data_IF_028547271226
#
_entry.id   IF_028547271226
#
_cell.length_a   1.000
_cell.length_b   1.000
_cell.length_c   1.000
_cell.angle_alpha   90.00
_cell.angle_beta   90.00
_cell.angle_gamma   90.00
#
_symmetry.space_group_name_H-M   'P 1'
#
loop_
_entity.id
_entity.type
_entity.pdbx_description
1 polymer ?
#
# COMPACT_ATOMS: atom_id res chain seq x y z
N UNK A 1 -21.78 -29.40 -41.15
CA UNK A 1 -21.19 -28.22 -41.78
C UNK A 1 -19.60 -27.83 -41.32
N UNK A 2 -19.06 -28.60 -43.01
CA UNK A 2 -17.67 -28.38 -42.85
C UNK A 2 -17.25 -27.89 -43.91
N UNK A 3 -16.50 -26.19 -43.51
CA UNK A 3 -15.92 -25.32 -44.21
C UNK A 3 -14.97 -25.22 -44.55
N UNK A 4 -14.38 -25.32 -45.98
CA UNK A 4 -13.36 -25.35 -46.76
C UNK A 4 -12.70 -24.32 -46.73
N UNK A 5 -11.57 -24.12 -45.94
CA UNK A 5 -10.38 -22.93 -46.29
C UNK A 5 -9.63 -23.11 -47.58
N UNK A 6 -9.79 -22.40 -48.85
CA UNK A 6 -9.02 -22.39 -50.11
C UNK A 6 -7.81 -21.67 -49.29
N UNK A 7 -6.04 -22.02 -49.49
CA UNK A 7 -5.40 -21.62 -49.18
C UNK A 7 -4.73 -20.48 -50.73
N UNK A 8 -4.89 -19.24 -50.70
CA UNK A 8 -4.04 -18.34 -51.47
C UNK A 8 -2.34 -18.22 -50.98
N UNK A 9 -1.99 -18.48 -52.01
CA UNK A 9 -0.44 -18.12 -52.45
C UNK A 9 0.05 -17.04 -51.81
N UNK A 10 0.57 -16.14 -50.89
CA UNK A 10 1.46 -15.16 -50.97
C UNK A 10 2.73 -14.88 -52.10
N UNK A 11 2.13 -13.92 -52.83
CA UNK A 11 3.07 -13.58 -53.74
C UNK A 11 4.20 -12.47 -53.42
N UNK A 12 4.87 -12.46 -53.21
CA UNK A 12 6.21 -11.70 -53.09
C UNK A 12 6.11 -10.24 -53.21
N UNK A 13 6.12 -9.61 -52.43
CA UNK A 13 6.14 -8.12 -52.22
C UNK A 13 7.37 -7.55 -52.41
N UNK A 14 8.84 -7.89 -52.77
CA UNK A 14 10.01 -7.10 -53.02
C UNK A 14 10.40 -6.80 -54.09
N UNK A 15 9.46 -5.86 -55.04
CA UNK A 15 10.30 -5.48 -56.05
C UNK A 15 11.47 -4.73 -56.17
N UNK A 16 12.89 -4.86 -56.04
CA UNK A 16 13.91 -4.43 -55.84
C UNK A 16 14.38 -2.89 -56.90
N UNK A 17 12.86 -1.78 -56.88
CA UNK A 17 12.81 -0.90 -57.62
C UNK A 17 12.64 0.70 -56.26
N UNK A 18 13.62 0.68 -55.36
CA UNK A 18 13.52 2.27 -55.07
C UNK A 18 12.94 3.10 -55.36
N UNK A 19 11.41 3.67 -54.77
CA UNK A 19 10.67 4.59 -54.84
C UNK A 19 11.41 5.94 -54.90
N UNK A 20 11.64 6.97 -56.13
CA UNK A 20 12.51 8.09 -56.52
C UNK A 20 12.09 9.32 -55.14
N UNK A 21 10.94 9.05 -54.71
CA UNK A 21 10.49 9.74 -53.45
C UNK A 21 11.37 9.87 -52.24
N UNK A 22 12.58 8.54 -51.62
CA UNK A 22 13.45 8.69 -50.76
C UNK A 22 13.91 9.75 -50.52
N UNK A 23 15.09 10.21 -51.12
CA UNK A 23 16.12 11.19 -51.37
C UNK A 23 14.92 12.52 -50.69
N UNK A 24 14.15 12.90 -50.78
CA UNK A 24 13.13 13.57 -50.30
C UNK A 24 12.41 13.72 -48.93
N UNK A 25 12.30 11.79 -48.56
CA UNK A 25 11.55 11.92 -47.05
C UNK A 25 13.20 11.77 -46.33
N UNK A 26 14.15 11.95 -46.93
CA UNK A 26 15.27 11.41 -46.14
C UNK A 26 15.82 12.97 -45.72
N UNK A 27 15.29 14.24 -46.65
CA UNK A 27 15.78 15.47 -46.56
C UNK A 27 14.91 15.66 -45.33
N UNK A 28 13.47 15.14 -45.35
CA UNK A 28 12.75 16.26 -44.54
C UNK A 28 12.82 15.12 -42.95
N UNK A 29 13.47 13.71 -43.11
CA UNK A 29 14.15 13.41 -41.94
C UNK A 29 15.36 14.34 -41.10
N UNK A 30 15.81 14.38 -41.56
CA UNK A 30 17.75 15.01 -41.59
C UNK A 30 17.08 16.54 -40.91
N UNK A 31 16.12 16.92 -41.43
CA UNK A 31 15.34 18.29 -41.10
C UNK A 31 14.49 18.66 -39.72
N UNK A 32 14.04 17.47 -40.04
CA UNK A 32 13.43 17.23 -38.27
C UNK A 32 14.36 16.76 -37.69
N UNK A 33 15.76 16.18 -37.89
CA UNK A 33 16.70 15.97 -37.01
C UNK A 33 17.61 16.53 -36.55
N UNK A 34 17.43 17.95 -37.26
CA UNK A 34 18.60 19.04 -37.16
C UNK A 34 18.88 19.84 -35.63
N UNK A 35 18.95 19.16 -34.56
CA UNK A 35 19.45 19.32 -33.41
C UNK A 35 18.02 20.35 -32.45
N UNK A 36 17.44 19.59 -31.86
CA UNK A 36 16.59 19.71 -31.24
C UNK A 36 16.37 19.85 -29.78
N UNK A 37 17.74 20.75 -29.48
CA UNK A 37 18.23 21.88 -28.33
C UNK A 37 17.35 22.57 -28.19
N UNK A 38 15.88 22.27 -28.33
CA UNK A 38 15.01 23.25 -27.52
C UNK A 38 15.85 24.56 -26.53
N UNK A 39 15.81 25.98 -26.85
CA UNK A 39 16.41 26.30 -25.93
C UNK A 39 15.56 26.34 -24.68
N UNK A 40 16.32 25.93 -23.45
CA UNK A 40 16.01 25.84 -22.26
C UNK A 40 14.78 26.96 -21.78
N UNK A 41 15.46 28.13 -22.63
CA UNK A 41 14.60 29.37 -22.27
C UNK A 41 12.66 29.05 -22.93
N UNK A 42 13.05 28.54 -24.39
CA UNK A 42 11.62 28.42 -24.68
C UNK A 42 11.18 27.49 -23.87
N UNK A 43 11.55 26.42 -23.50
CA UNK A 43 11.13 25.55 -22.53
C UNK A 43 10.51 26.46 -21.09
N UNK A 44 11.28 26.95 -20.71
CA UNK A 44 10.61 27.50 -19.52
C UNK A 44 9.97 28.50 -19.54
N UNK A 45 9.58 29.21 -20.54
CA UNK A 45 8.35 30.63 -20.90
C UNK A 45 7.26 29.15 -21.11
N UNK A 46 6.89 28.14 -22.02
CA UNK A 46 6.22 27.63 -22.48
C UNK A 46 5.55 26.21 -21.62
N UNK A 47 6.12 25.87 -20.59
CA UNK A 47 5.71 24.89 -19.51
C UNK A 47 4.77 25.83 -18.61
N UNK A 48 3.99 25.27 -17.97
CA UNK A 48 3.09 25.43 -17.62
C UNK A 48 3.77 25.19 -15.78
N UNK A 49 5.01 25.39 -15.70
CA UNK A 49 5.52 24.95 -14.12
C UNK A 49 5.67 26.50 -13.88
N UNK A 50 4.74 27.07 -13.30
CA UNK A 50 4.83 28.94 -13.14
C UNK A 50 5.91 29.31 -12.48
N UNK A 51 6.62 28.72 -11.79
CA UNK A 51 8.63 29.20 -11.38
C UNK A 51 9.11 29.19 -12.53
N UNK A 52 9.36 28.34 -13.64
CA UNK A 52 10.29 28.32 -13.78
C UNK A 52 10.38 29.22 -14.97
N UNK A 53 9.41 30.17 -15.60
CA UNK A 53 10.11 31.31 -16.39
C UNK A 53 10.61 32.43 -15.73
N UNK A 54 10.90 32.47 -13.97
CA UNK A 54 11.29 33.49 -13.57
C UNK A 54 12.88 33.04 -13.20
N UNK A 55 13.09 31.97 -12.86
CA UNK A 55 14.29 31.31 -12.95
C UNK A 55 14.97 31.08 -14.38
N UNK A 56 14.81 31.77 -15.58
CA UNK A 56 15.21 31.42 -16.74
C UNK A 56 14.79 32.65 -17.57
N UNK A 57 14.08 33.61 -16.58
CA UNK A 57 14.32 35.30 -17.65
C UNK A 57 15.38 35.96 -17.55
N UNK A 58 15.34 36.69 -18.54
CA UNK A 58 16.69 37.59 -18.74
C UNK A 58 16.77 38.94 -18.56
N UNK A 59 15.51 39.49 -18.54
CA UNK A 59 15.14 40.92 -17.78
C UNK A 59 15.53 40.69 -16.00
N UNK A 60 15.36 39.71 -14.92
CA UNK A 60 15.83 39.91 -13.96
C UNK A 60 16.75 39.92 -13.52
N UNK A 61 17.55 40.22 -12.48
CA UNK A 61 18.79 40.32 -11.74
C UNK A 61 19.21 39.11 -11.27
N UNK A 62 20.42 38.92 -11.68
CA UNK A 62 21.29 36.96 -11.26
C UNK A 62 20.65 36.53 -9.48
N UNK A 63 20.75 37.39 -8.66
CA UNK A 63 20.01 36.94 -7.64
C UNK A 63 18.65 36.71 -7.54
N UNK A 64 18.19 37.79 -8.36
CA UNK A 64 16.62 37.05 -8.26
C UNK A 64 16.29 35.75 -9.04
N UNK A 65 17.31 35.32 -10.13
CA UNK A 65 16.99 34.34 -10.89
C UNK A 65 17.32 33.22 -9.80
N UNK A 66 18.58 33.16 -9.40
CA UNK A 66 18.93 32.14 -7.88
C UNK A 66 17.75 31.63 -6.98
N UNK A 67 17.46 33.17 -6.64
CA UNK A 67 16.05 32.73 -5.40
C UNK A 67 14.99 32.40 -6.44
N UNK A 68 14.44 32.37 -7.12
CA UNK A 68 13.37 31.63 -8.07
C UNK A 68 13.69 30.41 -8.19
N UNK A 69 15.09 30.44 -8.93
CA UNK A 69 15.23 28.41 -8.83
C UNK A 69 15.52 28.31 -7.55
N UNK A 70 15.98 28.27 -6.83
CA UNK A 70 15.99 27.87 -4.99
C UNK A 70 14.57 27.50 -4.50
N UNK A 71 13.92 28.06 -5.13
CA UNK A 71 12.10 28.14 -4.59
C UNK A 71 11.39 27.30 -5.38
N UNK A 72 11.46 26.87 -6.46
CA UNK A 72 11.22 25.75 -7.66
C UNK A 72 11.93 24.87 -6.77
N UNK A 73 13.39 24.40 -6.14
CA UNK A 73 13.89 23.20 -5.95
C UNK A 73 13.20 22.97 -4.77
N UNK A 74 13.17 23.65 -3.81
CA UNK A 74 12.63 23.65 -2.68
C UNK A 74 11.34 23.22 -2.60
N UNK A 75 10.59 23.75 -3.88
CA UNK A 75 9.10 23.14 -3.99
C UNK A 75 8.84 21.69 -4.31
N UNK A 76 9.84 21.47 -5.42
CA UNK A 76 10.03 20.25 -6.18
C UNK A 76 10.14 19.02 -4.97
N UNK A 77 11.20 19.33 -4.42
CA UNK A 77 12.01 18.13 -3.16
C UNK A 77 10.46 18.40 -1.96
N UNK A 78 9.74 19.50 -1.97
CA UNK A 78 8.84 19.02 -1.24
C UNK A 78 7.44 18.32 -1.41
N UNK A 79 7.50 19.20 -2.79
CA UNK A 79 6.31 17.90 -3.96
C UNK A 79 6.25 16.20 -3.73
N UNK A 80 8.16 15.80 -3.81
CA UNK A 80 8.37 14.38 -3.95
C UNK A 80 8.56 14.07 -2.68
N UNK A 81 8.57 14.68 -1.64
CA UNK A 81 8.55 14.46 -0.15
C UNK A 81 7.20 14.10 -0.08
N UNK A 82 5.92 14.75 -0.42
CA UNK A 82 4.59 14.50 -0.02
C UNK A 82 4.09 13.32 -1.28
N UNK A 83 4.38 13.52 -2.40
CA UNK A 83 3.93 12.29 -2.57
C UNK A 83 4.83 10.94 -2.52
N UNK A 84 6.02 11.07 -1.63
CA UNK A 84 6.19 9.12 -0.93
C UNK A 84 5.19 9.38 0.00
N UNK A 85 5.32 9.85 1.18
CA UNK A 85 4.52 10.12 1.78
C UNK A 85 3.01 9.20 1.91
N UNK A 86 1.90 10.12 1.07
CA UNK A 86 1.29 9.70 0.11
C UNK A 86 0.58 8.49 -0.20
N UNK A 87 1.81 8.13 -0.72
CA UNK A 87 1.94 6.76 -1.57
C UNK A 87 1.86 5.98 -0.22
N UNK A 88 3.12 6.04 0.49
CA UNK A 88 3.13 4.96 1.77
C UNK A 88 1.67 4.72 2.14
N UNK A 89 1.28 5.75 2.55
CA UNK A 89 -0.15 5.71 3.45
C UNK A 89 -1.24 5.11 2.96
N UNK A 90 -1.32 5.52 1.23
CA UNK A 90 -2.06 4.71 0.10
C UNK A 90 -2.26 3.32 0.63
N UNK A 91 -0.90 2.46 0.36
CA UNK A 91 -0.45 1.38 0.35
C UNK A 91 -0.29 0.76 2.01
N UNK A 92 -0.20 1.26 2.90
CA UNK A 92 -0.80 1.01 4.42
C UNK A 92 -2.16 0.60 4.40
N UNK A 93 -3.11 0.46 3.38
CA UNK A 93 -4.68 0.30 3.65
C UNK A 93 -4.98 0.88 5.01
N UNK A 94 -5.38 2.11 5.20
CA UNK A 94 -5.58 2.43 6.30
C UNK A 94 -7.72 2.45 6.35
N UNK A 95 -7.55 1.33 7.00
CA UNK A 95 -9.62 1.23 7.46
C UNK A 95 -10.00 2.37 8.73
N UNK A 96 -10.85 3.56 8.05
CA UNK A 96 -11.20 4.30 9.14
C UNK A 96 -12.60 3.85 9.29
N UNK A 97 -12.78 2.91 10.72
CA UNK A 97 -14.31 2.87 11.13
C UNK A 97 -14.97 3.99 11.60
N UNK A 98 -15.79 4.14 11.38
CA UNK A 98 -16.75 5.11 11.69
C UNK A 98 -18.32 4.48 12.82
N UNK A 99 -18.10 4.69 13.60
CA UNK A 99 -19.41 4.15 14.05
C UNK A 99 -20.44 5.56 14.58
N UNK A 100 -21.76 4.92 14.07
CA UNK A 100 -22.63 5.57 14.39
C UNK A 100 -23.42 4.63 15.46
N UNK A 101 -24.30 5.46 16.35
CA UNK A 101 -25.57 4.81 17.28
C UNK A 101 -26.60 5.21 16.90
N UNK A 102 -27.35 4.41 16.12
CA UNK A 102 -28.57 4.43 15.76
C UNK A 102 -29.66 3.92 16.59
N UNK A 103 -30.63 4.65 17.12
CA UNK A 103 -31.69 3.82 18.25
C UNK A 103 -32.57 2.99 17.27
N UNK A 104 -32.67 1.71 17.11
CA UNK A 104 -33.59 0.84 16.69
C UNK A 104 -34.99 0.33 17.11
N UNK A 105 -36.18 0.39 16.98
CA UNK A 105 -37.12 0.29 17.55
C UNK A 105 -37.59 -1.36 18.03
N UNK A 106 -36.85 -2.08 17.35
CA UNK A 106 -36.86 -3.39 17.07
C UNK A 106 -35.36 -4.08 16.83
N UNK A 107 -34.93 -5.18 17.29
CA UNK A 107 -33.84 -6.05 17.23
C UNK A 107 -33.81 -7.27 17.27
N UNK A 108 -33.55 -7.94 16.46
CA UNK A 108 -33.06 -9.42 16.88
C UNK A 108 -32.58 -10.24 18.16
N UNK A 109 -33.18 -10.60 19.02
CA UNK A 109 -32.71 -11.43 20.23
C UNK A 109 -31.79 -12.02 20.29
N UNK A 110 -30.34 -12.34 20.19
CA UNK A 110 -29.16 -12.85 19.97
C UNK A 110 -29.13 -14.76 20.51
N UNK A 111 -28.66 -15.09 19.93
CA UNK A 111 -28.51 -16.69 20.33
C UNK A 111 -27.53 -16.71 21.37
N UNK A 112 -28.38 -17.05 22.40
CA UNK A 112 -27.44 -17.29 23.78
C UNK A 112 -27.23 -18.67 23.99
N UNK A 113 -25.70 -18.58 23.85
CA UNK A 113 -25.17 -19.99 24.39
C UNK A 113 -25.00 -20.47 25.86
N UNK A 114 -25.69 -21.15 26.56
CA UNK A 114 -25.24 -21.35 27.89
C UNK A 114 -24.44 -22.76 28.14
N UNK A 115 -23.13 -22.49 28.41
CA UNK A 115 -22.47 -24.06 29.02
C UNK A 115 -22.38 -23.91 30.71
N UNK A 116 -22.40 -24.86 30.64
CA UNK A 116 -22.03 -25.61 32.34
C UNK A 116 -20.45 -25.07 32.58
N UNK A 117 -19.81 -24.43 33.42
CA UNK A 117 -18.70 -24.43 33.48
C UNK A 117 -18.19 -26.07 34.07
N UNK A 118 -19.20 -27.13 34.62
CA UNK A 118 -18.31 -28.76 34.89
C UNK A 118 -17.57 -29.09 33.67
N UNK A 119 -16.79 -29.37 33.29
CA UNK A 119 -15.95 -29.62 31.88
C UNK A 119 -16.59 -31.39 31.53
N UNK A 120 -16.50 -31.84 32.96
CA UNK A 120 -17.00 -33.31 32.81
C UNK A 120 -17.99 -33.83 33.89
N UNK A 121 -18.99 -34.64 33.61
CA UNK A 121 -20.10 -35.10 34.74
C UNK A 121 -19.67 -36.69 35.10
N UNK A 122 -19.08 -36.52 36.23
CA UNK A 122 -18.30 -37.59 36.67
C UNK A 122 -19.29 -38.64 36.82
N UNK A 123 -20.73 -38.90 36.43
CA UNK A 123 -21.40 -39.72 36.51
C UNK A 123 -21.03 -40.70 34.97
N UNK A 124 -21.10 -39.71 33.91
CA UNK A 124 -21.02 -40.06 32.32
C UNK A 124 -19.48 -40.27 31.78
N UNK A 125 -18.68 -40.13 32.92
CA UNK A 125 -17.28 -40.47 32.54
C UNK A 125 -16.95 -42.36 32.85
N UNK A 126 -16.62 -42.83 32.05
CA UNK A 126 -16.09 -44.13 32.01
C UNK A 126 -14.76 -44.47 32.85
N UNK A 127 -13.96 -43.60 32.85
CA UNK A 127 -12.75 -43.75 33.61
C UNK A 127 -12.49 -42.15 34.68
N UNK A 128 -12.85 -42.54 35.44
CA UNK A 128 -12.64 -41.04 36.59
C UNK A 128 -11.48 -40.75 36.43
N UNK A 129 -10.22 -41.50 36.80
CA UNK A 129 -9.19 -41.51 37.04
C UNK A 129 -8.37 -40.62 35.73
N UNK A 130 -8.69 -40.29 34.68
CA UNK A 130 -8.36 -39.95 33.67
C UNK A 130 -8.18 -38.54 33.57
N UNK A 131 -10.04 -38.09 34.57
CA UNK A 131 -10.26 -36.44 34.55
C UNK A 131 -9.47 -36.03 36.08
N UNK A 132 -9.35 -36.99 36.97
CA UNK A 132 -8.75 -36.44 37.95
C UNK A 132 -7.14 -36.44 37.61
N UNK A 133 -6.22 -37.03 37.00
CA UNK A 133 -4.88 -37.06 36.86
C UNK A 133 -4.97 -35.67 35.90
N UNK A 134 -6.21 -35.66 34.92
CA UNK A 134 -5.63 -33.96 34.46
C UNK A 134 -5.89 -33.28 34.88
N UNK A 135 -7.30 -33.11 35.84
CA UNK A 135 -7.19 -31.40 37.10
C UNK A 135 -5.64 -31.86 37.74
N UNK A 136 -5.39 -32.96 38.42
CA UNK A 136 -4.29 -32.95 38.80
C UNK A 136 -2.88 -32.37 38.26
N UNK A 137 -2.75 -33.02 37.10
CA UNK A 137 -1.35 -32.22 36.30
C UNK A 137 -1.70 -30.53 35.86
N UNK A 138 -2.87 -30.00 35.86
CA UNK A 138 -3.33 -28.82 35.15
C UNK A 138 -2.85 -28.13 36.62
N UNK A 139 -3.37 -28.30 37.89
CA UNK A 139 -3.51 -27.92 39.17
C UNK A 139 -2.00 -27.55 39.77
N UNK A 140 -0.95 -29.17 39.41
CA UNK A 140 0.21 -29.14 39.47
C UNK A 140 1.74 -28.09 38.51
N UNK A 141 0.98 -27.95 37.13
CA UNK A 141 1.72 -27.12 36.26
C UNK A 141 1.49 -25.87 36.67
N UNK A 142 0.26 -25.44 36.90
CA UNK A 142 -0.45 -24.17 37.16
C UNK A 142 0.29 -23.97 38.57
N UNK A 143 0.50 -24.36 39.51
CA UNK A 143 1.02 -23.97 41.17
C UNK A 143 2.36 -23.97 40.89
N UNK A 144 3.25 -24.69 39.98
CA UNK A 144 5.07 -24.74 39.81
C UNK A 144 4.98 -23.56 38.77
N UNK A 145 4.20 -23.44 37.87
CA UNK A 145 4.48 -22.05 36.81
C UNK A 145 4.29 -20.54 38.31
N UNK A 146 3.48 -20.68 39.05
CA UNK A 146 2.98 -19.90 40.01
C UNK A 146 4.33 -19.09 41.29
N UNK A 147 4.49 -20.51 41.88
CA UNK A 147 5.31 -20.58 42.51
C UNK A 147 6.86 -20.48 42.19
N UNK A 148 7.20 -20.44 41.12
CA UNK A 148 8.46 -20.33 40.26
C UNK A 148 8.45 -18.29 39.61
N UNK A 149 7.35 -18.38 39.55
CA UNK A 149 7.06 -16.52 39.31
C UNK A 149 6.96 -15.37 40.31
N UNK A 150 7.80 -14.63 40.53
CA UNK A 150 7.48 -13.68 41.62
C UNK A 150 6.19 -12.86 41.56
N UNK A 151 5.45 -12.13 42.66
CA UNK A 151 4.34 -11.44 42.58
C UNK A 151 4.97 -10.09 41.46
N UNK A 152 6.18 -9.64 41.93
CA UNK A 152 6.72 -8.38 41.38
C UNK A 152 6.83 -8.78 39.60
N UNK A 153 6.97 -10.32 39.20
CA UNK A 153 6.76 -10.21 37.75
C UNK A 153 5.41 -10.62 37.16
N UNK A 154 4.21 -11.07 37.89
CA UNK A 154 3.42 -11.14 37.58
C UNK A 154 2.54 -10.21 37.58
N UNK A 155 2.58 -9.16 38.48
CA UNK A 155 2.33 -7.16 38.38
C UNK A 155 2.08 -6.84 36.82
N UNK A 156 3.66 -7.14 36.41
CA UNK A 156 4.41 -6.28 35.47
C UNK A 156 4.44 -7.38 33.94
N UNK A 157 3.80 -8.31 34.11
CA UNK A 157 2.73 -8.80 33.24
C UNK A 157 1.71 -8.73 32.34
N UNK A 158 1.19 -7.91 31.52
CA UNK A 158 0.13 -7.70 30.61
C UNK A 158 -0.95 -8.86 30.92
N UNK A 159 -0.30 -9.74 30.79
CA UNK A 159 -1.60 -11.06 31.11
C UNK A 159 -1.88 -11.39 32.38
N UNK A 160 -1.04 -11.15 33.40
CA UNK A 160 -1.99 -11.43 34.82
C UNK A 160 -2.29 -10.11 35.38
N UNK A 161 -2.12 -9.17 35.10
CA UNK A 161 -2.58 -7.87 35.95
C UNK A 161 -3.89 -7.04 35.86
N UNK A 162 -5.16 -7.82 34.78
CA UNK A 162 -6.43 -7.41 34.55
C UNK A 162 -7.22 -8.14 36.08
N UNK A 163 -6.22 -8.82 36.07
CA UNK A 163 -6.23 -10.56 37.09
C UNK A 163 -5.92 -10.10 38.40
N UNK A 164 -5.04 -9.52 39.12
CA UNK A 164 -4.83 -8.90 40.17
C UNK A 164 -5.56 -7.39 40.25
N UNK A 165 -5.86 -6.29 39.27
CA UNK A 165 -6.41 -5.35 39.69
C UNK A 165 -7.75 -5.47 39.72
N UNK A 166 -7.88 -6.37 39.82
CA UNK A 166 -9.81 -6.55 39.73
C UNK A 166 -10.29 -6.39 41.29
N UNK A 167 -10.72 -4.95 42.03
CA UNK A 167 -10.99 -4.56 43.50
C UNK A 167 -12.20 -4.90 43.32
#
# INVERSE_FOLDING_TARGET
MTISMTKRPVKTAWTTEVPDQFPEVVKSVTLANKKGGKDIKDFAETTTAHGLKYAFSEESSRIRRLAWFLAFLAALAYLSYQLVECSIDYYRYPMKAEYKLVRMNSMDFPTITICNLNQADSEKVDDPQAITDIYRVAKLCMWKDIMNTSLAKMRNEDKYRPYLEMR
#
